data_IF_900913846652
#
_entry.id   IF_900913846652
#
_cell.length_a   1.000
_cell.length_b   1.000
_cell.length_c   1.000
_cell.angle_alpha   90.00
_cell.angle_beta   90.00
_cell.angle_gamma   90.00
#
_symmetry.space_group_name_H-M   'P 1'
#
loop_
_entity.id
_entity.type
_entity.pdbx_description
1 polymer ?
#
# COMPACT_ATOMS: atom_id res chain seq x y z
N UNK A 1 -11.95 -9.14 7.62
CA UNK A 1 -12.77 -8.52 6.54
C UNK A 1 -11.80 -7.93 5.42
N UNK A 2 -12.46 -8.41 4.10
CA UNK A 2 -12.36 -7.64 2.82
C UNK A 2 -12.20 -6.52 2.68
N UNK A 3 -11.48 -5.60 2.80
CA UNK A 3 -11.64 -4.21 2.13
C UNK A 3 -11.29 -3.62 0.67
N UNK A 4 -12.27 -3.03 -0.26
CA UNK A 4 -11.80 -2.77 -1.51
C UNK A 4 -11.34 -1.31 -1.18
N UNK A 5 -9.72 -0.86 -2.29
CA UNK A 5 -9.24 0.10 -1.46
C UNK A 5 -9.36 1.33 -3.08
N UNK A 6 -8.29 2.30 -2.95
CA UNK A 6 -8.19 2.89 -4.36
C UNK A 6 -6.79 2.25 -4.96
N UNK A 7 -6.30 0.93 -4.20
CA UNK A 7 -5.15 0.43 -4.62
C UNK A 7 -5.44 -1.25 -5.11
N UNK A 8 -6.33 -1.32 -5.75
CA UNK A 8 -6.67 -2.55 -6.61
C UNK A 8 -5.23 -3.53 -6.23
N UNK A 9 -4.13 -3.20 -7.01
CA UNK A 9 -3.33 -4.20 -6.43
C UNK A 9 -2.69 -4.23 -5.11
N UNK A 10 -3.23 -4.39 -4.22
CA UNK A 10 -3.03 -4.27 -2.75
C UNK A 10 -4.33 -5.37 -2.26
N UNK A 11 -5.16 -4.96 -2.88
CA UNK A 11 -7.11 -5.91 -2.87
C UNK A 11 -6.59 -7.52 -3.17
N UNK A 12 -5.75 -7.82 -2.49
CA UNK A 12 -5.32 -9.27 -2.66
C UNK A 12 -5.81 -10.45 -0.98
N UNK A 13 -6.39 -10.99 -1.67
CA UNK A 13 -7.25 -12.16 -0.55
C UNK A 13 -6.31 -13.50 -0.76
N UNK A 14 -5.23 -13.42 -0.86
CA UNK A 14 -4.05 -14.43 -0.58
C UNK A 14 -2.99 -14.09 -1.56
N UNK A 15 -1.93 -13.49 -0.52
CA UNK A 15 -0.98 -13.10 -1.21
C UNK A 15 0.33 -13.70 -1.05
N UNK A 16 0.93 -14.28 -2.31
CA UNK A 16 1.93 -14.76 -2.33
C UNK A 16 3.30 -14.00 -2.21
N UNK A 17 2.99 -12.69 -1.52
CA UNK A 17 4.12 -11.96 -1.43
C UNK A 17 4.37 -12.31 0.62
N UNK A 18 3.27 -11.86 0.80
CA UNK A 18 2.49 -12.04 2.77
C UNK A 18 2.99 -14.28 2.71
N UNK A 19 2.75 -14.73 1.87
CA UNK A 19 2.96 -16.06 2.35
C UNK A 19 4.81 -16.08 1.90
N UNK A 20 5.35 -16.01 1.09
CA UNK A 20 7.08 -15.96 1.58
C UNK A 20 7.41 -15.16 2.69
N UNK A 21 6.67 -14.18 3.52
CA UNK A 21 7.20 -13.47 4.92
C UNK A 21 6.93 -14.89 5.89
N UNK A 22 5.42 -15.20 5.75
CA UNK A 22 4.99 -16.32 6.65
C UNK A 22 6.20 -17.81 6.29
N UNK A 23 6.69 -17.64 5.21
CA UNK A 23 7.72 -18.99 5.57
C UNK A 23 8.61 -18.51 6.15
N UNK A 24 9.62 -17.74 5.89
CA UNK A 24 10.77 -17.12 6.73
C UNK A 24 10.77 -16.83 7.89
N UNK A 25 9.31 -16.14 8.32
CA UNK A 25 9.25 -16.31 10.24
C UNK A 25 9.03 -17.96 10.76
N UNK A 26 8.22 -18.52 9.87
CA UNK A 26 8.21 -20.33 10.10
C UNK A 26 9.52 -20.84 10.60
N UNK A 27 10.65 -19.87 10.14
CA UNK A 27 11.96 -20.90 10.07
C UNK A 27 12.01 -21.54 8.99
N UNK A 28 11.43 -21.16 7.93
CA UNK A 28 11.73 -21.61 6.76
C UNK A 28 11.30 -23.01 6.16
N UNK A 29 10.03 -23.32 6.93
CA UNK A 29 9.30 -24.83 7.81
C UNK A 29 8.35 -24.95 6.40
N UNK A 30 8.74 -25.46 5.17
CA UNK A 30 7.67 -25.55 4.37
C UNK A 30 6.49 -26.77 4.58
N UNK A 31 6.08 -26.93 5.53
CA UNK A 31 5.58 -28.32 6.24
C UNK A 31 4.32 -27.14 7.00
N UNK A 32 4.88 -26.43 7.95
CA UNK A 32 4.19 -25.41 8.72
C UNK A 32 3.45 -23.88 8.16
N UNK A 33 4.51 -23.79 7.05
CA UNK A 33 3.77 -22.99 5.91
C UNK A 33 2.45 -23.70 4.89
N UNK A 34 2.99 -24.57 4.78
CA UNK A 34 1.73 -25.34 3.70
C UNK A 34 0.11 -25.33 4.39
N UNK A 35 0.55 -26.15 5.70
CA UNK A 35 -0.58 -25.81 6.64
C UNK A 35 -1.16 -24.43 7.04
N UNK A 36 -0.71 -23.21 7.41
CA UNK A 36 -1.64 -21.75 7.24
C UNK A 36 -1.72 -21.81 6.67
N UNK A 37 -1.09 -22.23 4.92
CA UNK A 37 -2.20 -21.32 3.69
C UNK A 37 -3.26 -22.47 3.65
N UNK A 38 -3.36 -23.63 3.52
CA UNK A 38 -4.32 -24.22 3.77
C UNK A 38 -5.17 -24.05 4.98
N UNK A 39 -4.96 -23.83 6.01
CA UNK A 39 -5.80 -23.11 6.89
C UNK A 39 -6.85 -21.93 6.45
N UNK A 40 -5.71 -20.81 5.90
CA UNK A 40 -6.10 -19.57 4.95
C UNK A 40 -7.16 -19.95 3.96
N UNK A 41 -7.17 -21.42 3.57
CA UNK A 41 -7.63 -21.33 2.17
C UNK A 41 -9.49 -21.85 2.47
N UNK A 42 -9.18 -22.92 3.69
CA UNK A 42 -10.44 -23.18 4.15
C UNK A 42 -11.11 -22.66 4.91
N UNK A 43 -10.41 -22.30 6.52
CA UNK A 43 -10.92 -21.61 7.24
C UNK A 43 -10.97 -19.79 7.13
N UNK A 44 -10.28 -19.69 6.41
CA UNK A 44 -10.39 -18.18 6.01
C UNK A 44 -9.69 -17.20 6.79
N UNK A 45 -8.91 -17.73 7.70
CA UNK A 45 -7.52 -17.26 8.65
C UNK A 45 -7.05 -19.01 8.82
N UNK A 46 -5.71 -17.78 9.62
CA UNK A 46 -4.18 -18.61 10.57
C UNK A 46 -4.06 -17.41 11.55
N UNK A 47 -3.56 -18.40 12.08
CA UNK A 47 -2.65 -18.11 13.35
C UNK A 47 -1.10 -18.21 13.72
N UNK A 48 -0.71 -17.43 13.79
CA UNK A 48 0.90 -17.54 13.85
C UNK A 48 1.19 -17.84 15.21
N UNK A 49 2.42 -18.55 15.45
CA UNK A 49 2.62 -18.77 16.80
C UNK A 49 3.63 -17.59 17.35
N UNK A 50 3.83 -17.56 18.68
CA UNK A 50 4.14 -16.17 19.32
C UNK A 50 5.89 -15.74 18.92
N UNK A 51 6.88 -17.06 18.93
CA UNK A 51 7.95 -17.09 17.78
C UNK A 51 7.92 -16.62 16.57
N UNK A 52 6.98 -17.36 15.84
CA UNK A 52 6.52 -15.96 14.11
C UNK A 52 6.26 -14.91 14.64
N UNK A 53 5.74 -14.37 15.86
CA UNK A 53 5.19 -13.03 16.29
C UNK A 53 6.56 -12.18 16.48
N UNK A 54 7.85 -12.84 16.80
CA UNK A 54 8.82 -12.36 17.26
C UNK A 54 9.61 -11.59 16.11
N UNK A 55 9.59 -12.55 15.41
CA UNK A 55 10.67 -12.70 13.68
C UNK A 55 9.70 -11.44 13.01
N UNK A 56 8.62 -10.39 13.54
CA UNK A 56 8.21 -9.75 13.19
C UNK A 56 8.70 -8.23 13.55
N UNK A 57 9.26 -8.18 14.23
CA UNK A 57 9.59 -6.52 15.36
C UNK A 57 10.13 -5.74 14.63
N UNK A 58 10.94 -6.34 13.21
CA UNK A 58 11.46 -5.41 12.57
C UNK A 58 10.43 -5.16 11.42
N UNK A 59 9.21 -5.64 11.38
CA UNK A 59 8.44 -5.26 10.22
C UNK A 59 7.15 -4.43 11.34
N UNK A 60 6.66 -3.09 10.13
CA UNK A 60 5.79 -2.62 10.90
C UNK A 60 4.50 -2.57 9.23
N UNK A 61 3.33 -2.88 10.04
CA UNK A 61 1.74 -3.21 8.78
C UNK A 61 1.45 -1.95 9.51
N UNK A 62 0.48 -1.30 8.26
CA UNK A 62 -0.58 -0.63 8.85
C UNK A 62 -1.39 -0.25 7.57
N UNK A 63 -2.81 -0.15 7.43
CA UNK A 63 -3.50 0.09 6.37
C UNK A 63 -4.26 1.69 6.59
N UNK A 64 -3.74 2.77 5.50
CA UNK A 64 -4.65 3.87 5.44
C UNK A 64 -5.73 3.86 4.82
N UNK A 65 -6.88 4.44 5.14
CA UNK A 65 -7.62 4.29 4.46
C UNK A 65 -7.88 5.24 3.42
N UNK A 66 -9.19 5.07 2.33
CA UNK A 66 -9.39 5.92 0.62
C UNK A 66 -8.96 7.16 0.69
N UNK A 67 -9.12 8.03 2.03
CA UNK A 67 -9.51 9.41 1.85
C UNK A 67 -7.64 9.76 2.64
N UNK A 68 -7.21 9.16 3.80
CA UNK A 68 -5.99 9.56 3.83
C UNK A 68 -4.93 8.99 3.04
N UNK A 69 -5.34 8.27 1.36
CA UNK A 69 -4.44 8.09 0.60
C UNK A 69 -4.50 9.03 -0.33
N UNK A 70 -5.62 9.85 -0.26
CA UNK A 70 -5.42 10.88 -1.42
C UNK A 70 -5.01 12.38 -0.57
N UNK A 71 -5.39 12.42 0.64
CA UNK A 71 -4.95 13.51 1.63
C UNK A 71 -3.10 13.59 1.63
N UNK A 72 -2.82 12.41 1.18
CA UNK A 72 -1.44 11.82 1.36
C UNK A 72 -0.79 12.32 -0.45
N UNK A 73 -1.38 11.86 -1.27
CA UNK A 73 -1.38 12.36 -2.43
C UNK A 73 -1.23 13.77 -2.54
N UNK A 74 -2.16 14.51 -2.24
CA UNK A 74 -2.16 16.15 -2.50
C UNK A 74 -1.39 17.08 -1.56
N UNK A 75 -1.19 16.30 -0.68
CA UNK A 75 0.26 16.92 0.25
C UNK A 75 1.47 17.03 -0.24
N UNK A 76 2.13 15.87 -1.07
CA UNK A 76 3.41 15.94 -1.62
C UNK A 76 3.29 16.29 -2.79
N UNK A 77 1.77 16.71 -3.73
CA UNK A 77 2.47 17.06 -4.45
C UNK A 77 1.93 18.62 -4.56
N UNK A 78 1.75 19.29 -3.19
CA UNK A 78 1.54 20.87 -3.10
C UNK A 78 2.75 21.11 -2.49
N UNK A 79 3.28 20.43 -1.66
CA UNK A 79 4.61 20.64 -0.97
C UNK A 79 6.08 20.31 -2.36
N UNK A 80 6.13 19.52 -3.22
CA UNK A 80 6.92 19.40 -3.99
C UNK A 80 6.63 19.21 -5.67
N UNK A 81 5.62 19.08 -6.27
CA UNK A 81 5.39 19.44 -7.64
C UNK A 81 4.89 18.15 -7.99
N UNK A 82 5.47 16.59 -7.16
CA UNK A 82 5.74 15.35 -7.61
C UNK A 82 4.86 14.60 -7.67
N UNK A 83 4.27 13.88 -8.16
CA UNK A 83 2.98 13.09 -8.70
C UNK A 83 3.23 11.48 -7.80
N UNK A 84 2.45 11.26 -7.15
CA UNK A 84 1.89 9.74 -6.46
C UNK A 84 0.97 8.93 -7.27
N UNK A 85 1.64 7.61 -7.26
CA UNK A 85 0.21 6.42 -7.67
C UNK A 85 -0.40 6.64 -6.27
N UNK A 86 -1.59 6.07 -6.35
CA UNK A 86 -2.30 5.56 -5.19
C UNK A 86 -1.69 4.45 -3.99
N UNK A 87 -0.57 3.47 -4.92
CA UNK A 87 -0.03 2.40 -4.13
C UNK A 87 1.20 2.94 -3.28
N UNK A 88 1.76 3.93 -3.70
CA UNK A 88 3.13 4.78 -3.25
C UNK A 88 2.13 5.50 -2.09
N UNK A 89 1.47 6.11 -2.79
CA UNK A 89 0.84 6.91 -1.35
C UNK A 89 0.42 6.51 -0.17
N UNK A 90 -0.05 5.07 -0.48
CA UNK A 90 -0.08 3.79 0.66
C UNK A 90 1.03 3.99 1.52
N UNK A 91 1.86 3.44 1.01
CA UNK A 91 3.00 3.56 1.30
C UNK A 91 3.39 4.04 1.91
N UNK A 92 3.72 5.65 1.85
CA UNK A 92 4.05 6.75 2.24
C UNK A 92 3.37 7.53 3.40
N UNK A 93 1.90 7.18 3.50
CA UNK A 93 1.02 7.36 4.24
C UNK A 93 1.21 6.60 5.58
N UNK A 94 1.77 4.98 5.53
CA UNK A 94 1.98 4.26 6.29
C UNK A 94 3.49 4.43 6.65
N UNK A 95 4.08 5.17 6.16
CA UNK A 95 5.79 5.59 6.57
C UNK A 95 5.49 7.24 7.89
N UNK A 96 4.74 7.63 7.52
CA UNK A 96 4.08 8.99 8.03
C UNK A 96 3.64 8.55 9.54
N UNK A 97 3.28 7.51 9.41
CA UNK A 97 2.15 6.31 10.66
C UNK A 97 3.48 6.18 11.66
N UNK A 98 3.85 5.34 10.98
CA UNK A 98 5.32 4.71 11.56
C UNK A 98 6.14 5.98 12.32
N UNK A 99 6.86 6.86 11.63
CA UNK A 99 7.15 7.52 12.06
C UNK A 99 6.86 8.58 13.16
N UNK A 100 5.67 9.06 13.00
CA UNK A 100 5.00 9.35 14.17
C UNK A 100 4.98 8.81 15.10
N UNK A 101 4.57 7.71 15.30
CA UNK A 101 4.41 5.91 16.71
C UNK A 101 5.98 6.18 17.10
N UNK A 102 7.05 6.21 16.19
CA UNK A 102 8.19 5.45 16.48
C UNK A 102 9.62 6.74 16.83
N UNK A 103 9.26 7.79 16.32
CA UNK A 103 10.01 9.02 15.99
C UNK A 103 11.42 8.27 15.79
N UNK A 104 11.28 7.63 14.79
CA UNK A 104 12.56 6.86 14.12
C UNK A 104 13.15 7.74 12.83
N UNK A 105 13.86 8.00 12.76
CA UNK A 105 14.70 9.30 11.80
C UNK A 105 15.57 8.93 11.18
N UNK A 106 15.48 7.56 10.81
CA UNK A 106 16.43 6.51 9.99
C UNK A 106 16.08 7.06 8.11
N UNK A 107 17.11 7.36 7.38
CA UNK A 107 16.81 8.04 6.11
C UNK A 107 15.83 6.07 5.69
N UNK A 108 14.65 6.48 5.04
CA UNK A 108 13.87 5.90 3.86
C UNK A 108 13.63 5.58 2.66
N UNK A 109 13.33 4.82 2.10
CA UNK A 109 13.14 4.54 0.53
C UNK A 109 11.79 4.16 0.39
N UNK A 110 10.82 4.30 -0.15
CA UNK A 110 9.89 4.23 -0.57
C UNK A 110 10.00 3.49 -1.84
N UNK A 111 9.36 2.49 -2.05
CA UNK A 111 9.38 1.76 -3.17
C UNK A 111 8.34 2.45 -4.20
N UNK A 112 8.30 2.95 -5.33
CA UNK A 112 7.08 3.48 -5.68
C UNK A 112 7.28 2.63 -6.97
N UNK A 113 6.35 1.29 -7.32
CA UNK A 113 6.20 0.41 -8.57
C UNK A 113 5.18 0.32 -9.69
N UNK A 114 4.30 1.58 -9.40
CA UNK A 114 3.11 1.79 -10.28
C UNK A 114 3.48 3.22 -10.52
N UNK A 115 2.60 3.27 -11.68
CA UNK A 115 2.70 4.75 -12.11
C UNK A 115 1.39 5.51 -12.25
N UNK A 116 1.44 6.78 -11.78
CA UNK A 116 0.22 7.40 -11.77
C UNK A 116 -1.15 7.95 -12.98
N UNK A 117 -0.15 7.14 -14.05
CA UNK A 117 -1.13 7.55 -15.47
C UNK A 117 -1.83 6.06 -15.16
N UNK A 118 -1.69 4.95 -14.35
CA UNK A 118 -2.75 4.02 -14.22
C UNK A 118 -3.94 4.46 -13.30
N UNK A 119 -3.83 4.95 -12.31
CA UNK A 119 -4.95 5.37 -11.33
C UNK A 119 -5.49 6.58 -11.57
N UNK A 120 -4.94 7.43 -12.68
CA UNK A 120 -5.07 8.96 -13.35
C UNK A 120 -6.72 9.66 -12.48
N UNK A 121 -7.68 8.57 -12.59
CA UNK A 121 -8.70 9.37 -11.94
C UNK A 121 -8.37 9.33 -10.77
N UNK A 122 -8.00 8.39 -9.51
CA UNK A 122 -7.89 8.92 -8.14
C UNK A 122 -6.85 9.55 -7.96
N UNK A 123 -5.96 9.99 -8.72
CA UNK A 123 -4.56 10.74 -8.61
C UNK A 123 -5.45 12.39 -8.49
N UNK A 124 -6.05 12.71 -10.17
CA UNK A 124 -6.50 13.78 -10.38
C UNK A 124 -7.64 13.93 -9.25
N UNK A 125 -8.58 13.79 -8.88
CA UNK A 125 -9.65 14.05 -7.86
C UNK A 125 -8.75 14.17 -6.50
N UNK A 126 -7.68 13.41 -6.61
CA UNK A 126 -7.24 13.78 -5.14
C UNK A 126 -6.37 15.31 -4.77
N UNK A 127 -5.47 15.83 -6.23
CA UNK A 127 -4.67 16.86 -6.31
C UNK A 127 -6.31 18.15 -6.50
N UNK A 128 -7.23 17.80 -7.23
CA UNK A 128 -8.04 19.16 -7.47
C UNK A 128 -9.11 18.25 -7.43
N UNK A 129 -10.30 18.81 -6.91
CA UNK A 129 -11.88 18.73 -7.23
C UNK A 129 -12.31 18.93 -8.37
N UNK A 130 -11.84 19.92 -8.99
CA UNK A 130 -12.45 20.18 -10.53
C UNK A 130 -12.29 19.09 -11.44
N UNK A 131 -11.48 18.01 -11.51
CA UNK A 131 -11.38 16.88 -12.44
C UNK A 131 -12.33 15.69 -11.87
N UNK A 132 -12.87 15.92 -10.91
CA UNK A 132 -13.93 14.96 -11.13
C UNK A 132 -15.51 14.69 -11.78
N UNK A 133 -15.28 15.73 -12.25
CA UNK A 133 -16.63 15.87 -13.49
C UNK A 133 -16.07 15.58 -15.09
N UNK A 134 -14.87 15.64 -14.84
CA UNK A 134 -13.70 14.98 -16.50
C UNK A 134 -14.19 13.27 -17.09
N UNK A 135 -14.11 13.34 -18.31
CA UNK A 135 -13.99 11.67 -18.84
C UNK A 135 -12.37 11.05 -18.44
N UNK A 136 -12.25 10.32 -18.27
CA UNK A 136 -10.66 9.45 -18.44
C UNK A 136 -9.90 10.00 -19.69
N UNK A 137 -10.45 10.77 -20.56
CA UNK A 137 -9.92 10.83 -21.72
C UNK A 137 -9.21 12.57 -21.17
N UNK A 138 -10.08 13.16 -20.74
CA UNK A 138 -9.61 14.66 -20.62
C UNK A 138 -8.54 14.66 -19.11
N UNK A 139 -9.26 13.70 -18.30
CA UNK A 139 -7.67 13.61 -17.30
C UNK A 139 -6.26 13.27 -17.32
N UNK A 140 -6.36 12.41 -18.80
CA UNK A 140 -5.22 12.21 -20.00
C UNK A 140 -4.44 13.11 -20.27
N UNK A 141 -5.37 13.91 -20.64
CA UNK A 141 -4.85 15.19 -21.70
C UNK A 141 -4.35 16.25 -20.25
N UNK A 142 -5.23 16.57 -19.49
CA UNK A 142 -4.52 17.33 -17.89
C UNK A 142 -3.94 17.16 -17.28
N UNK A 143 -3.21 15.83 -17.57
CA UNK A 143 -2.41 15.54 -16.50
C UNK A 143 -0.90 16.33 -16.64
N UNK A 144 -0.18 16.46 -15.54
CA UNK A 144 0.74 17.23 -15.43
C UNK A 144 2.14 16.81 -16.33
N UNK A 145 2.33 17.06 -17.36
CA UNK A 145 3.18 16.64 -18.23
C UNK A 145 4.81 16.79 -18.21
N UNK A 146 4.71 17.78 -17.00
CA UNK A 146 6.23 18.01 -16.18
C UNK A 146 7.14 16.35 -15.62
N UNK A 147 5.95 15.29 -15.39
CA UNK A 147 6.61 14.28 -14.50
C UNK A 147 6.53 13.19 -15.98
N UNK A 148 6.30 13.20 -16.66
CA UNK A 148 6.78 12.22 -17.58
C UNK A 148 7.73 12.45 -18.18
#
# INVERSE_FOLDING_TARGET
EFILTSSPSMDILISSNLERLIYRIAGENAEENAKLMAALSTDGKYIITDEMKAQLESFYGNSPQKKETAEVISALYEKTGYVIDTHTAVAAGVYGKYKAETKDETKTVIASTASPFKFTRSVMDAIDEKYDSMTDFDWWMNFPRSQM
#
